data_IF_657453832599
#
_entry.id   IF_657453832599
#
_cell.length_a   1.000
_cell.length_b   1.000
_cell.length_c   1.000
_cell.angle_alpha   90.00
_cell.angle_beta   90.00
_cell.angle_gamma   90.00
#
_symmetry.space_group_name_H-M   'P 1'
#
loop_
_entity.id
_entity.type
_entity.pdbx_description
1 polymer ?
#
# COMPACT_ATOMS: atom_id res chain seq x y z
N UNK A 1 11.12 -0.05 -12.91
CA UNK A 1 10.40 1.10 -12.96
C UNK A 1 10.80 2.03 -12.84
N UNK A 2 10.48 3.45 -13.18
CA UNK A 2 11.33 5.09 -13.11
C UNK A 2 10.99 5.61 -11.39
N UNK A 3 10.03 4.94 -10.55
CA UNK A 3 10.27 5.30 -9.27
C UNK A 3 9.06 4.37 -8.55
N UNK A 4 9.25 4.48 -7.76
CA UNK A 4 8.07 3.61 -7.04
C UNK A 4 7.14 3.57 -6.80
N UNK A 5 6.76 5.48 -6.64
CA UNK A 5 5.11 5.96 -7.15
C UNK A 5 4.57 5.08 -8.58
N UNK A 6 5.47 4.59 -9.40
CA UNK A 6 5.34 4.56 -10.75
C UNK A 6 4.59 2.52 -10.77
N UNK A 7 5.60 2.06 -9.94
CA UNK A 7 5.48 0.70 -9.32
C UNK A 7 3.96 0.93 -8.39
N UNK A 8 4.11 1.52 -7.75
CA UNK A 8 2.33 1.16 -7.23
C UNK A 8 1.15 1.35 -8.28
N UNK A 9 1.39 2.75 -8.93
CA UNK A 9 0.58 2.73 -10.06
C UNK A 9 0.29 1.64 -10.63
N UNK A 10 1.43 0.92 -11.33
CA UNK A 10 1.40 -0.38 -11.61
C UNK A 10 0.74 -1.68 -10.87
N UNK A 11 0.58 -2.04 -9.57
CA UNK A 11 0.47 -3.00 -8.83
C UNK A 11 -0.98 -2.50 -8.15
N UNK A 12 -1.41 -1.25 -8.96
CA UNK A 12 -2.99 -0.98 -8.24
C UNK A 12 -3.06 -0.55 -6.66
N UNK A 13 -2.01 -0.27 -6.38
CA UNK A 13 -1.97 0.14 -4.73
C UNK A 13 -1.91 1.41 -4.70
N UNK A 14 -1.73 2.72 -5.62
CA UNK A 14 -1.00 3.79 -5.57
C UNK A 14 -2.81 4.58 -4.77
N UNK A 15 -2.27 5.41 -4.43
CA UNK A 15 -3.69 6.31 -3.81
C UNK A 15 -4.18 7.31 -4.97
N UNK A 16 -5.54 6.98 -5.00
CA UNK A 16 -6.66 7.82 -5.75
C UNK A 16 -6.97 9.07 -5.07
N UNK A 17 -6.84 10.55 -5.30
CA UNK A 17 -7.31 11.05 -3.68
C UNK A 17 -8.97 11.41 -4.45
N UNK A 18 -10.21 11.46 -3.73
CA UNK A 18 -11.39 11.81 -3.76
C UNK A 18 -11.36 13.46 -2.99
N UNK A 19 -12.30 13.96 -3.74
CA UNK A 19 -12.29 15.47 -3.18
C UNK A 19 -13.98 15.69 -2.90
N UNK A 20 -14.88 15.56 -2.08
CA UNK A 20 -16.28 15.70 -1.78
C UNK A 20 -16.32 16.96 -0.66
N UNK A 21 -15.04 16.85 0.23
CA UNK A 21 -15.04 18.10 1.33
C UNK A 21 -13.49 18.30 1.78
N UNK A 22 -13.52 18.69 3.27
CA UNK A 22 -12.28 19.23 3.76
C UNK A 22 -11.52 18.13 4.56
N UNK A 23 -11.86 17.21 4.10
CA UNK A 23 -11.39 15.82 4.64
C UNK A 23 -10.88 14.69 3.53
N UNK A 24 -9.48 14.76 3.47
CA UNK A 24 -8.72 13.51 2.57
C UNK A 24 -9.14 11.95 2.45
N UNK A 25 -9.92 12.00 1.50
CA UNK A 25 -10.44 10.38 1.24
C UNK A 25 -9.75 9.79 -0.01
N UNK A 26 -9.43 8.77 0.28
CA UNK A 26 -8.28 7.75 -0.83
C UNK A 26 -9.61 6.66 -1.34
N UNK A 27 -10.15 6.44 -2.78
CA UNK A 27 -10.95 5.47 -3.23
C UNK A 27 -9.86 4.64 -3.71
N UNK A 28 -10.35 3.16 -3.99
CA UNK A 28 -9.39 2.23 -4.71
C UNK A 28 -9.42 2.62 -6.14
N UNK A 29 -7.78 1.77 -6.39
CA UNK A 29 -7.40 2.00 -7.32
C UNK A 29 -7.56 0.79 -8.16
N UNK A 30 -8.81 0.60 -9.42
CA UNK A 30 -9.37 -0.52 -10.25
C UNK A 30 -8.15 -0.84 -11.17
N UNK A 31 -7.20 0.05 -11.56
CA UNK A 31 -6.43 0.25 -12.43
C UNK A 31 -5.48 -0.32 -12.37
N UNK A 32 -4.48 -1.04 -12.47
CA UNK A 32 -3.50 -1.57 -12.65
C UNK A 32 -3.22 -3.46 -12.36
N UNK A 33 -2.46 -3.90 -12.16
CA UNK A 33 -2.33 -5.37 -12.19
C UNK A 33 -2.78 -6.39 -11.41
N UNK A 34 -4.15 -6.75 -11.43
CA UNK A 34 -4.99 -7.51 -10.35
C UNK A 34 -4.33 -8.57 -9.67
N UNK A 35 -3.63 -9.35 -10.38
CA UNK A 35 -2.57 -10.41 -9.69
C UNK A 35 -1.90 -10.11 -8.60
N UNK A 36 -1.20 -8.94 -8.94
CA UNK A 36 -0.27 -8.40 -8.13
C UNK A 36 -0.83 -7.59 -6.79
N UNK A 37 -2.11 -6.48 -6.95
CA UNK A 37 -2.79 -6.41 -6.35
C UNK A 37 -3.33 -7.35 -4.88
N UNK A 38 -4.07 -8.38 -5.62
CA UNK A 38 -4.21 -9.43 -4.89
C UNK A 38 -2.90 -10.42 -4.00
N UNK A 39 -1.98 -9.99 -4.43
CA UNK A 39 -0.51 -10.86 -3.79
C UNK A 39 -0.53 -9.71 -2.72
N UNK A 40 -0.34 -8.02 -2.89
CA UNK A 40 0.09 -7.15 -1.39
C UNK A 40 -1.51 -7.44 -0.35
N UNK A 41 -2.04 -7.88 -0.85
CA UNK A 41 -3.84 -7.84 -0.24
C UNK A 41 -3.45 -9.21 0.55
N UNK A 42 -3.17 -10.03 0.32
CA UNK A 42 -2.55 -11.33 1.12
C UNK A 42 -1.26 -10.96 1.96
N UNK A 43 -0.02 -10.77 1.34
CA UNK A 43 0.92 -10.04 2.39
C UNK A 43 0.24 -9.14 3.43
N UNK A 44 -0.99 -8.42 3.01
CA UNK A 44 -0.94 -7.34 3.83
C UNK A 44 -2.16 -8.12 5.35
N UNK A 45 -2.96 -8.82 5.11
CA UNK A 45 -3.75 -9.81 5.82
C UNK A 45 -2.58 -10.65 6.30
N UNK A 46 -1.50 -11.58 5.71
CA UNK A 46 -0.58 -12.54 5.97
C UNK A 46 -0.10 -11.48 7.71
N UNK A 47 0.84 -10.43 7.14
CA UNK A 47 1.25 -10.05 8.11
C UNK A 47 0.47 -9.14 9.09
N UNK A 48 -0.90 -8.17 9.28
CA UNK A 48 -1.25 -8.42 9.95
C UNK A 48 -1.81 -8.92 10.97
N UNK A 49 -1.75 -9.95 10.70
CA UNK A 49 -2.02 -11.91 11.75
C UNK A 49 -0.62 -11.62 12.34
N UNK A 50 0.62 -12.09 11.61
CA UNK A 50 1.52 -12.80 12.28
C UNK A 50 2.58 -11.71 12.40
N UNK A 51 2.86 -10.41 11.96
CA UNK A 51 3.84 -9.68 12.30
C UNK A 51 3.38 -7.97 13.04
N UNK A 52 3.75 -7.80 14.24
CA UNK A 52 3.08 -7.45 14.57
C UNK A 52 3.66 -5.52 14.58
N UNK A 53 4.78 -5.11 13.95
CA UNK A 53 4.74 -4.06 13.31
C UNK A 53 4.02 -3.80 12.09
N UNK A 54 3.22 -4.40 11.36
CA UNK A 54 2.36 -4.14 10.54
C UNK A 54 0.84 -3.93 11.31
N UNK A 55 0.85 -4.27 12.13
CA UNK A 55 -0.42 -4.03 13.04
C UNK A 55 -0.22 -2.43 13.70
N UNK A 56 0.86 -2.39 14.55
CA UNK A 56 1.49 -1.13 14.79
C UNK A 56 1.21 0.22 13.88
N UNK A 57 2.03 0.32 12.04
CA UNK A 57 1.56 0.58 11.08
C UNK A 57 0.20 0.96 11.26
N UNK A 58 -0.51 0.12 10.66
CA UNK A 58 -1.96 0.33 10.84
C UNK A 58 -2.85 1.39 11.89
N UNK A 59 -2.40 0.61 13.01
CA UNK A 59 -2.71 1.08 14.29
C UNK A 59 -2.62 2.73 14.39
N UNK A 60 -1.11 3.32 14.39
CA UNK A 60 -0.85 4.66 14.16
C UNK A 60 -1.79 5.35 12.63
N UNK A 61 -1.47 4.63 11.67
CA UNK A 61 -2.01 4.78 10.56
C UNK A 61 -3.83 5.75 11.18
N UNK A 62 -4.72 4.78 11.15
CA UNK A 62 -5.86 4.81 11.93
C UNK A 62 -5.62 5.90 13.04
N UNK A 63 -5.23 6.60 13.92
CA UNK A 63 -5.17 7.61 14.61
C UNK A 63 -4.62 8.97 13.75
N UNK A 64 -3.82 8.78 13.21
CA UNK A 64 -3.61 10.24 12.16
C UNK A 64 -4.70 10.26 11.31
N UNK A 65 -6.06 9.43 11.20
CA UNK A 65 -7.14 9.37 10.00
C UNK A 65 -8.36 9.06 10.89
N UNK A 66 -8.89 9.79 11.65
CA UNK A 66 -9.81 9.45 12.66
C UNK A 66 -11.17 9.13 11.65
N UNK A 67 -11.73 9.44 10.80
CA UNK A 67 -12.74 9.38 9.60
C UNK A 67 -12.11 8.04 8.71
N UNK A 68 -11.13 7.66 9.13
CA UNK A 68 -11.08 6.66 7.91
C UNK A 68 -11.67 5.00 8.64
N UNK A 69 -11.45 4.66 7.18
CA UNK A 69 -12.37 3.04 7.34
C UNK A 69 -11.52 2.32 7.99
N UNK A 70 -11.44 0.76 7.90
CA UNK A 70 -10.27 -0.15 7.65
C UNK A 70 -9.68 -0.85 6.99
N UNK A 71 -10.64 -0.28 5.83
CA UNK A 71 -10.50 -0.83 4.34
C UNK A 71 -9.29 0.26 3.66
N UNK A 72 -9.55 1.33 4.31
CA UNK A 72 -8.79 2.79 4.21
C UNK A 72 -7.22 2.36 4.43
N UNK A 73 -6.90 2.16 6.00
CA UNK A 73 -5.68 1.57 6.47
C UNK A 73 -4.80 0.40 5.68
N UNK A 74 -5.81 -0.69 5.98
CA UNK A 74 -5.13 -1.60 4.63
C UNK A 74 -4.62 -1.19 3.14
N UNK A 75 -4.99 -0.67 2.70
CA UNK A 75 -4.55 0.47 1.34
C UNK A 75 -3.75 1.01 1.84
N UNK A 76 -3.56 1.79 2.92
CA UNK A 76 -2.20 2.54 3.22
C UNK A 76 -0.73 1.73 3.63
N UNK A 77 -1.32 0.04 3.88
CA UNK A 77 -0.48 -0.82 4.16
C UNK A 77 -0.11 -1.19 3.45
N UNK A 78 -1.18 -1.71 2.08
CA UNK A 78 -0.25 -2.16 0.69
C UNK A 78 -0.06 -1.29 0.38
N UNK A 79 -0.19 -0.07 0.06
CA UNK A 79 1.01 1.34 -0.58
C UNK A 79 2.29 1.07 0.18
N UNK A 80 2.32 1.21 1.29
CA UNK A 80 3.78 0.81 2.02
C UNK A 80 4.56 -0.56 1.43
N UNK A 81 3.89 -1.40 1.58
CA UNK A 81 4.55 -2.61 0.49
C UNK A 81 4.60 -2.76 -0.69
N UNK A 82 3.88 -2.08 -1.11
CA UNK A 82 4.22 -1.71 -2.65
C UNK A 82 5.69 -1.01 -2.68
N UNK A 83 5.64 -0.32 -1.64
CA UNK A 83 7.36 0.65 -1.77
C UNK A 83 8.43 -0.62 -1.13
N UNK A 84 8.11 -0.70 -0.30
CA UNK A 84 8.97 -1.83 0.55
C UNK A 84 9.32 -2.71 -0.87
N UNK A 85 8.74 -3.86 -1.55
CA UNK A 85 8.90 -4.61 -2.24
C UNK A 85 9.63 -3.73 -3.98
N UNK A 86 9.22 -2.85 -4.22
CA UNK A 86 9.95 -1.83 -4.77
C UNK A 86 11.56 -1.51 -4.30
N UNK A 87 11.74 -1.25 -3.58
CA UNK A 87 13.40 -1.21 -2.97
C UNK A 87 13.78 -2.51 -3.35
N UNK A 88 13.44 -3.46 -2.34
CA UNK A 88 13.95 -4.82 -2.34
C UNK A 88 13.86 -5.41 -3.95
N UNK A 89 13.30 -5.33 -4.84
CA UNK A 89 13.54 -5.36 -6.34
C UNK A 89 14.40 -4.84 -7.11
N UNK A 90 14.77 -3.34 -6.61
CA UNK A 90 15.91 -2.56 -6.89
C UNK A 90 17.01 -2.83 -6.11
N UNK A 91 16.98 -3.25 -5.07
CA UNK A 91 18.11 -3.61 -3.75
C UNK A 91 18.88 -4.82 -4.94
N UNK A 92 17.92 -6.05 -4.90
CA UNK A 92 18.33 -7.42 -5.57
C UNK A 92 18.71 -7.06 -6.81
N UNK A 93 18.45 -6.51 -7.53
CA UNK A 93 19.02 -5.60 -8.91
C UNK A 93 20.48 -5.53 -9.20
N UNK A 94 20.53 -4.54 -8.06
CA UNK A 94 22.45 -3.90 -8.06
C UNK A 94 23.13 -5.08 -7.55
N UNK A 95 22.74 -6.03 -7.12
CA UNK A 95 23.55 -6.91 -6.57
C UNK A 95 23.90 -8.17 -7.78
N UNK A 96 23.30 -8.52 -8.28
CA UNK A 96 23.26 -9.13 -9.24
C UNK A 96 24.00 -8.57 -10.78
N UNK A 97 23.92 -7.12 -11.24
CA UNK A 97 24.79 -6.60 -11.78
C UNK A 97 26.10 -6.32 -11.49
#
# INVERSE_FOLDING_TARGET
FRSSAAFAMHTGAAPIPVWSSNKPQYRLNRHGNRQLNACLHRIALTQLVHHPPARTYRDHWLEHHPHATRKAAIRALKRHLSDVLYHALHTDHHHLT
#
